data_IF_124343868615
#
_entry.id   IF_124343868615
#
_cell.length_a   1.000
_cell.length_b   1.000
_cell.length_c   1.000
_cell.angle_alpha   90.00
_cell.angle_beta   90.00
_cell.angle_gamma   90.00
#
_symmetry.space_group_name_H-M   'P 1'
#
loop_
_entity.id
_entity.type
_entity.pdbx_description
1 polymer ?
#
# COMPACT_ATOMS: atom_id res chain seq x y z
N UNK A 1 2.97 15.80 -11.85
CA UNK A 1 3.51 15.26 -10.26
C UNK A 1 2.06 15.05 -9.84
N UNK A 2 2.17 13.60 -8.76
CA UNK A 2 1.18 12.71 -8.61
C UNK A 2 0.88 13.68 -6.62
N UNK A 3 0.52 13.60 -6.25
CA UNK A 3 0.60 14.16 -4.75
C UNK A 3 0.04 13.67 -3.98
N UNK A 4 0.22 12.47 -3.04
CA UNK A 4 -0.17 11.77 -2.44
C UNK A 4 -0.73 11.88 -0.76
N UNK A 5 0.25 13.49 0.27
CA UNK A 5 0.05 13.88 0.60
C UNK A 5 -1.64 13.90 1.23
N UNK A 6 -1.43 13.74 2.47
CA UNK A 6 -3.17 13.71 3.06
C UNK A 6 -3.83 12.63 2.90
N UNK A 7 -3.65 11.93 1.79
CA UNK A 7 -4.78 10.92 0.68
C UNK A 7 -4.95 9.69 1.62
N UNK A 8 -6.34 9.14 1.68
CA UNK A 8 -6.50 7.60 1.94
C UNK A 8 -7.17 7.08 1.04
N UNK A 9 -6.37 5.73 1.21
CA UNK A 9 -6.21 4.61 0.39
C UNK A 9 -7.21 3.63 0.84
N UNK A 10 -8.15 2.60 0.48
CA UNK A 10 -8.86 1.63 0.79
C UNK A 10 -8.01 0.05 0.09
N UNK A 11 -7.69 -0.64 0.39
CA UNK A 11 -7.84 -1.95 -0.97
C UNK A 11 -9.23 -2.38 -1.17
N UNK A 12 -9.44 -2.58 -2.44
CA UNK A 12 -10.50 -3.09 -3.32
C UNK A 12 -10.51 -4.41 -4.13
N UNK A 13 -9.11 -4.70 -4.21
CA UNK A 13 -8.66 -5.60 -5.03
C UNK A 13 -7.37 -6.26 -4.15
N UNK A 14 -7.33 -7.65 -3.67
CA UNK A 14 -6.10 -8.20 -3.36
C UNK A 14 -6.04 -9.75 -3.76
N UNK A 15 -4.93 -10.41 -3.98
CA UNK A 15 -4.64 -11.45 -4.40
C UNK A 15 -5.07 -12.42 -2.82
N UNK A 16 -5.32 -13.56 -2.99
CA UNK A 16 -5.47 -14.84 -1.89
C UNK A 16 -4.88 -14.95 -0.55
N UNK A 17 -3.44 -14.61 -1.41
CA UNK A 17 -2.66 -14.89 -0.28
C UNK A 17 -1.97 -13.40 0.20
N UNK A 18 -2.88 -12.16 -0.19
CA UNK A 18 -2.49 -11.16 0.75
C UNK A 18 -3.10 -10.52 2.08
N UNK A 19 -2.89 -9.92 2.83
CA UNK A 19 -3.45 -9.26 4.12
C UNK A 19 -4.02 -8.74 3.94
N UNK A 20 -4.20 -7.39 3.22
CA UNK A 20 -4.91 -6.32 2.92
C UNK A 20 -6.58 -7.01 2.58
N UNK A 21 -7.31 -5.92 3.11
CA UNK A 21 -8.79 -6.24 2.11
C UNK A 21 -9.77 -4.68 2.70
N UNK A 22 -10.67 -5.22 2.45
CA UNK A 22 -11.49 -3.21 2.06
C UNK A 22 -11.58 -2.66 3.36
N UNK A 23 -11.35 -3.48 4.71
CA UNK A 23 -11.26 -2.97 5.94
C UNK A 23 -10.22 -2.17 6.02
N UNK A 24 -8.79 -2.26 5.15
CA UNK A 24 -7.45 -2.23 5.27
C UNK A 24 -7.47 -0.71 4.89
N UNK A 25 -7.54 0.32 6.00
CA UNK A 25 -7.10 1.95 5.19
C UNK A 25 -5.53 2.12 5.81
N UNK A 26 -5.61 2.95 4.31
CA UNK A 26 -3.87 3.45 4.32
C UNK A 26 -4.14 5.43 4.78
N UNK A 27 -2.94 5.61 5.55
CA UNK A 27 -3.42 7.46 5.30
C UNK A 27 -2.05 7.89 4.91
N UNK A 28 -1.93 8.08 3.63
CA UNK A 28 -0.82 9.11 3.04
C UNK A 28 -0.01 10.00 3.35
N UNK A 29 1.47 10.29 3.90
CA UNK A 29 2.28 11.39 3.95
C UNK A 29 3.35 11.60 3.19
N UNK A 30 3.07 12.52 2.38
CA UNK A 30 4.27 12.58 1.32
C UNK A 30 4.99 13.81 1.57
N UNK A 31 6.55 14.00 1.38
CA UNK A 31 7.46 14.91 1.48
C UNK A 31 8.61 14.78 0.72
N UNK A 32 8.41 15.60 -0.22
CA UNK A 32 9.07 15.46 -1.59
C UNK A 32 8.71 14.45 -1.99
N UNK A 33 10.07 13.54 -2.93
CA UNK A 33 10.50 12.44 -3.00
C UNK A 33 9.49 11.22 -1.92
N UNK A 34 9.88 11.49 -0.81
CA UNK A 34 9.51 10.66 0.03
C UNK A 34 8.04 10.29 0.39
N UNK A 35 7.85 8.90 0.09
CA UNK A 35 6.18 9.00 1.18
C UNK A 35 6.21 7.53 2.43
N UNK A 36 5.22 8.13 3.15
CA UNK A 36 5.19 6.90 4.19
C UNK A 36 4.03 6.80 4.18
N UNK A 37 3.41 5.68 4.82
CA UNK A 37 1.75 5.73 5.49
C UNK A 37 1.40 4.57 6.31
N UNK A 38 0.85 5.03 7.54
CA UNK A 38 0.28 4.26 7.96
C UNK A 38 -0.73 3.13 7.59
N UNK A 39 -0.97 1.99 7.82
CA UNK A 39 -2.07 1.51 7.27
C UNK A 39 -2.83 0.15 8.78
N UNK A 40 -4.12 0.41 8.69
CA UNK A 40 -4.92 -1.12 9.66
C UNK A 40 -5.80 -1.35 9.16
N UNK A 41 -6.66 -2.78 9.67
CA UNK A 41 -7.87 -2.94 9.23
C UNK A 41 -7.71 -4.29 9.24
N UNK A 42 -9.25 -5.49 8.66
CA UNK A 42 -8.55 -6.78 8.94
C UNK A 42 -8.03 -7.25 9.63
N UNK A 43 -7.02 -8.16 8.55
CA UNK A 43 -6.30 -8.83 9.54
C UNK A 43 -4.88 -8.29 9.81
N UNK A 44 -4.96 -6.48 10.13
CA UNK A 44 -3.79 -5.92 9.94
C UNK A 44 -3.85 -5.40 11.50
N UNK A 45 -3.36 -5.12 12.59
CA UNK A 45 -3.20 -4.57 13.50
C UNK A 45 -2.53 -3.24 13.55
N UNK A 46 -1.39 -3.24 12.99
CA UNK A 46 -0.43 -2.04 12.92
C UNK A 46 0.41 -2.63 11.64
N UNK A 47 0.76 -1.64 10.45
CA UNK A 47 1.49 -1.55 9.56
C UNK A 47 2.09 0.28 9.28
N UNK A 48 3.00 -0.21 8.59
CA UNK A 48 3.62 1.16 8.64
C UNK A 48 4.18 0.68 6.76
N UNK A 49 4.78 1.88 6.11
CA UNK A 49 5.32 1.80 4.71
C UNK A 49 6.50 3.05 4.28
N UNK A 50 7.30 2.65 3.83
CA UNK A 50 7.89 3.83 3.52
C UNK A 50 8.27 3.70 1.58
N UNK A 51 8.31 5.05 0.81
CA UNK A 51 8.41 4.78 0.24
C UNK A 51 9.34 5.51 -1.01
N UNK A 52 9.77 6.09 -2.23
CA UNK A 52 10.39 6.61 -3.24
C UNK A 52 9.17 6.88 -3.88
N UNK A 53 9.16 7.97 -4.53
CA UNK A 53 7.66 8.78 -5.83
C UNK A 53 8.54 9.05 -6.85
N UNK A 54 8.56 8.46 -8.28
CA UNK A 54 9.06 9.36 -8.92
C UNK A 54 8.55 10.11 -10.14
N UNK A 55 9.05 11.02 -11.06
CA UNK A 55 7.97 12.10 -11.60
C UNK A 55 6.90 11.18 -11.82
N UNK A 56 6.79 10.02 -12.44
CA UNK A 56 5.58 9.17 -13.13
C UNK A 56 4.08 8.84 -11.84
N UNK A 57 4.55 10.14 -10.54
CA UNK A 57 4.21 9.12 -9.41
C UNK A 57 4.13 7.44 -8.97
N UNK A 58 5.10 7.06 -9.93
CA UNK A 58 5.08 5.14 -9.33
C UNK A 58 5.70 5.32 -7.60
N UNK A 59 5.44 4.11 -6.77
CA UNK A 59 6.31 4.48 -5.92
C UNK A 59 6.93 3.01 -5.69
N UNK A 60 7.86 3.37 -5.32
CA UNK A 60 8.84 2.10 -4.90
C UNK A 60 8.98 1.82 -3.38
N UNK A 61 8.83 0.93 -3.13
CA UNK A 61 8.04 0.59 -1.36
C UNK A 61 8.54 -0.21 -0.15
N UNK A 62 8.63 -0.48 0.98
CA UNK A 62 9.25 -1.56 1.54
C UNK A 62 7.57 -1.38 2.66
N UNK A 63 7.15 -1.99 3.52
CA UNK A 63 6.21 -1.87 4.21
C UNK A 63 6.96 -3.08 5.26
N UNK A 64 6.40 -2.94 6.20
CA UNK A 64 6.15 -3.95 7.41
C UNK A 64 5.06 -3.78 8.63
N UNK A 65 4.44 -5.08 9.10
CA UNK A 65 3.03 -5.02 9.73
C UNK A 65 3.25 -5.76 11.00
N UNK A 66 2.57 -6.03 11.88
CA UNK A 66 1.56 -7.04 12.83
C UNK A 66 -0.05 -7.39 12.67
N UNK A 67 0.34 -8.90 11.94
CA UNK A 67 -0.83 -9.37 11.72
C UNK A 67 -1.70 -9.71 12.63
N UNK A 68 -2.85 -10.19 12.90
CA UNK A 68 -3.81 -10.88 14.09
C UNK A 68 -3.24 -12.04 14.85
N UNK A 69 -2.43 -12.40 14.20
CA UNK A 69 -1.61 -13.54 14.99
C UNK A 69 -0.66 -13.13 15.84
N UNK A 70 -0.11 -11.73 15.65
CA UNK A 70 1.37 -11.39 16.35
C UNK A 70 2.18 -11.49 15.83
N UNK A 71 2.37 -12.13 14.40
CA UNK A 71 3.11 -12.15 13.59
C UNK A 71 3.90 -10.73 12.68
N UNK A 72 5.40 -10.01 13.00
CA UNK A 72 6.02 -9.37 12.11
C UNK A 72 6.35 -10.01 10.87
N UNK A 73 5.37 -8.95 9.80
CA UNK A 73 5.59 -9.79 8.15
C UNK A 73 6.17 -8.39 8.11
N UNK A 74 7.01 -8.22 6.46
CA UNK A 74 7.65 -7.27 6.09
C UNK A 74 7.78 -7.45 4.51
N UNK A 75 7.20 -6.79 3.25
CA UNK A 75 7.79 -7.07 2.19
C UNK A 75 7.90 -5.59 1.16
N UNK A 76 8.11 -6.44 0.04
CA UNK A 76 8.37 -5.07 -1.18
C UNK A 76 7.15 -4.72 -2.23
N UNK A 77 7.24 -3.38 -2.29
CA UNK A 77 6.27 -3.06 -3.66
C UNK A 77 6.11 -2.12 -4.79
N UNK A 78 5.54 -2.25 -5.85
CA UNK A 78 5.98 -1.21 -6.76
C UNK A 78 4.34 -0.72 -6.88
N UNK A 79 3.99 0.29 -6.35
CA UNK A 79 2.63 0.86 -6.89
C UNK A 79 2.37 1.69 -7.80
N UNK A 80 1.79 1.76 -9.08
CA UNK A 80 1.59 2.21 -10.37
C UNK A 80 -0.01 3.08 -10.33
N UNK A 81 0.07 4.72 -10.47
CA UNK A 81 -1.06 5.51 -10.10
C UNK A 81 -1.94 5.25 -11.43
N UNK A 82 -3.11 5.27 -11.57
CA UNK A 82 -3.91 5.73 -12.33
C UNK A 82 -4.76 6.45 -11.87
N UNK A 83 -5.12 7.51 -12.54
CA UNK A 83 -6.22 8.50 -12.37
C UNK A 83 -7.64 8.16 -13.19
N UNK A 84 -8.48 8.46 -12.29
CA UNK A 84 -9.95 7.44 -12.59
C UNK A 84 -10.87 8.94 -13.14
N UNK A 85 -11.65 8.51 -14.15
CA UNK A 85 -12.18 10.23 -14.82
C UNK A 85 -13.28 10.90 -13.47
N UNK A 86 -13.42 10.18 -12.28
CA UNK A 86 -13.90 10.96 -11.18
C UNK A 86 -12.64 12.11 -10.33
N UNK A 87 -11.29 12.23 -11.04
CA UNK A 87 -10.38 12.96 -10.58
C UNK A 87 -9.44 12.13 -9.32
N UNK A 88 -9.85 11.08 -8.97
CA UNK A 88 -9.32 10.30 -7.61
C UNK A 88 -7.90 8.98 -8.68
N UNK A 89 -7.43 8.67 -7.81
CA UNK A 89 -6.40 7.51 -7.65
C UNK A 89 -6.46 6.43 -7.22
N UNK A 90 -6.23 5.72 -8.44
CA UNK A 90 -5.91 4.40 -7.97
C UNK A 90 -4.59 3.10 -8.53
N UNK A 91 -4.53 2.90 -7.64
CA UNK A 91 -2.65 1.93 -7.35
C UNK A 91 -3.54 1.19 -7.63
N UNK A 92 -2.21 0.38 -8.64
CA UNK A 92 -1.96 -0.92 -9.19
C UNK A 92 -0.58 -1.12 -8.44
N UNK A 93 -0.66 -2.78 -7.55
CA UNK A 93 0.32 -2.57 -7.13
C UNK A 93 0.73 -4.30 -7.12
N UNK A 94 2.35 -4.08 -7.05
CA UNK A 94 2.86 -5.87 -7.53
C UNK A 94 3.91 -5.54 -5.99
N UNK A 95 3.45 -6.87 -5.14
CA UNK A 95 4.07 -6.71 -3.86
C UNK A 95 4.67 -8.31 -3.95
N UNK A 96 5.60 -8.19 -2.82
CA UNK A 96 6.37 -9.93 -2.18
C UNK A 96 6.75 -9.48 -0.73
N UNK A 97 6.33 -10.61 -0.46
CA UNK A 97 6.29 -10.85 0.86
C UNK A 97 8.36 -10.93 1.19
N UNK A 98 9.01 -10.33 1.98
CA UNK A 98 10.51 -10.59 2.42
C UNK A 98 10.44 -11.12 3.79
N UNK A 99 9.85 -11.45 4.55
CA UNK A 99 9.31 -12.50 5.34
C UNK A 99 8.45 -13.61 5.39
N UNK A 100 8.31 -14.89 5.92
CA UNK A 100 7.29 -16.35 6.11
C UNK A 100 7.20 -16.55 4.67
N UNK A 101 6.52 -17.08 4.57
CA UNK A 101 6.38 -17.84 2.73
C UNK A 101 7.19 -17.22 1.23
N UNK A 102 7.47 -16.06 1.39
CA UNK A 102 8.02 -15.15 0.48
C UNK A 102 7.31 -14.85 -1.11
N UNK A 103 5.80 -15.01 -0.78
CA UNK A 103 4.74 -15.55 -2.21
C UNK A 103 4.69 -13.76 -2.30
N UNK A 104 4.35 -13.98 -3.66
CA UNK A 104 4.02 -12.28 -4.28
C UNK A 104 2.69 -12.40 -4.76
N UNK A 105 2.44 -11.05 -5.21
CA UNK A 105 0.93 -11.10 -5.34
C UNK A 105 0.65 -9.68 -5.67
N UNK A 106 -0.71 -9.20 -6.31
CA UNK A 106 -1.04 -7.82 -6.68
C UNK A 106 -2.32 -7.55 -6.29
N UNK A 107 -2.15 -5.89 -6.07
CA UNK A 107 -3.38 -6.20 -4.91
C UNK A 107 -3.60 -4.17 -5.97
N UNK A 108 -5.38 -4.00 -5.58
CA UNK A 108 -5.52 -2.35 -5.86
C UNK A 108 -5.93 -1.78 -4.50
N UNK A 109 -5.61 -0.56 -4.70
CA UNK A 109 -6.01 0.36 -3.45
C UNK A 109 -6.96 1.88 -4.20
N UNK A 110 -8.08 2.17 -4.06
CA UNK A 110 -8.13 3.37 -4.22
C UNK A 110 -8.43 4.35 -3.30
N UNK A 111 -8.27 5.70 -3.81
CA UNK A 111 -8.84 6.81 -3.17
C UNK A 111 -10.24 7.13 -2.49
N UNK A 112 -10.28 7.13 -1.27
CA UNK A 112 -11.91 7.28 -0.56
C UNK A 112 -12.18 8.80 -0.98
#
# INVERSE_FOLDING_TARGET
MIDYNNKTFIAVANSDNGETSADTVFNYKQEGSMLTAHYKGGKIIFGHLIGLVNEAGIIDMRYHQINSEGKLMTGVCISKPEILANGKIRLHEEWQWTSGDLSSGQSVVEEI
#
